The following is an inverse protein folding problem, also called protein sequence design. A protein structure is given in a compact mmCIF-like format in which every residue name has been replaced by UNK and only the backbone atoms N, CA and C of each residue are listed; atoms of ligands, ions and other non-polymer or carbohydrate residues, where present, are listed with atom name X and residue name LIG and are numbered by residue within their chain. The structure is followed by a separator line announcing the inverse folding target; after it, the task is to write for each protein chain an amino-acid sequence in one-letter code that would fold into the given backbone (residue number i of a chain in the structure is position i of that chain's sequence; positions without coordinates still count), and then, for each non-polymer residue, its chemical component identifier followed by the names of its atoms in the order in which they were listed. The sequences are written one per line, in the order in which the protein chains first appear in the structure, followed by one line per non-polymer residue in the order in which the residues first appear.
data_IF_019746398219
#
_entry.id   IF_019746398219
#
_cell.length_a   1.000
_cell.length_b   1.000
_cell.length_c   1.000
_cell.angle_alpha   90.00
_cell.angle_beta   90.00
_cell.angle_gamma   90.00
#
_symmetry.space_group_name_H-M   'P 1'
#
loop_
_entity.id
_entity.type
_entity.pdbx_description
1 polymer ?
#
# COMPACT_ATOMS: atom_id res chain seq x y z
N UNK A 1 33.43 -63.27 17.94
CA UNK A 1 32.18 -61.93 17.34
C UNK A 1 32.69 -61.42 18.70
N UNK A 2 32.35 -59.94 18.57
CA UNK A 2 31.97 -59.21 19.75
C UNK A 2 30.89 -58.06 18.93
N UNK A 3 30.03 -58.19 19.78
CA UNK A 3 28.89 -57.89 19.28
C UNK A 3 28.85 -56.27 20.19
N UNK A 4 29.16 -55.29 19.19
CA UNK A 4 29.44 -53.47 19.15
C UNK A 4 27.95 -53.12 19.71
N UNK A 5 27.28 -53.27 20.59
CA UNK A 5 25.87 -52.25 21.64
C UNK A 5 26.52 -50.99 21.22
N UNK A 6 25.47 -50.70 20.12
CA UNK A 6 25.38 -49.21 20.40
C UNK A 6 24.56 -48.18 21.18
N UNK A 7 25.63 -47.38 21.79
CA UNK A 7 25.01 -46.91 23.32
C UNK A 7 24.32 -45.48 22.44
N UNK A 8 22.68 -45.71 22.52
CA UNK A 8 21.97 -44.49 22.33
C UNK A 8 22.37 -43.26 23.04
N UNK A 9 22.54 -42.11 22.27
CA UNK A 9 22.98 -40.77 22.95
C UNK A 9 22.12 -40.37 23.46
N UNK A 10 21.46 -40.17 25.12
CA UNK A 10 20.54 -39.75 25.55
C UNK A 10 20.73 -38.01 25.31
N UNK A 11 19.92 -37.40 24.11
CA UNK A 11 20.02 -35.75 24.07
C UNK A 11 19.42 -35.31 25.10
N UNK A 12 20.49 -34.14 26.21
CA UNK A 12 19.95 -33.71 27.69
C UNK A 12 18.53 -32.96 26.70
N UNK A 13 17.11 -32.41 28.34
CA UNK A 13 16.35 -31.24 27.64
C UNK A 13 16.94 -30.18 26.62
N UNK A 14 17.87 -29.81 27.59
CA UNK A 14 18.73 -28.34 27.31
C UNK A 14 18.91 -28.32 26.07
N UNK A 15 19.77 -29.39 25.38
CA UNK A 15 20.43 -29.17 24.52
C UNK A 15 18.91 -29.71 22.90
N UNK A 16 17.88 -30.30 23.34
CA UNK A 16 16.52 -30.34 22.65
C UNK A 16 16.22 -28.88 22.41
N UNK A 17 16.39 -27.79 23.75
CA UNK A 17 15.60 -26.40 23.95
C UNK A 17 16.61 -25.42 22.73
N UNK A 18 18.18 -25.57 22.92
CA UNK A 18 18.72 -24.61 22.40
C UNK A 18 18.92 -25.26 21.40
N UNK A 19 18.53 -26.43 20.58
CA UNK A 19 18.29 -26.78 18.93
C UNK A 19 17.04 -25.85 18.45
N UNK A 20 15.86 -26.41 19.18
CA UNK A 20 14.74 -25.42 18.75
C UNK A 20 14.92 -24.56 18.55
N UNK A 21 15.33 -23.02 19.71
CA UNK A 21 15.27 -21.90 19.68
C UNK A 21 16.62 -21.60 18.38
N UNK A 22 17.65 -22.34 17.86
CA UNK A 22 18.46 -22.68 16.81
C UNK A 22 18.08 -22.24 15.69
N UNK A 23 17.08 -23.24 15.55
CA UNK A 23 16.11 -23.25 14.31
C UNK A 23 15.34 -22.34 13.98
N UNK A 24 14.48 -21.92 15.15
CA UNK A 24 13.62 -20.42 15.02
C UNK A 24 14.14 -19.58 14.93
N UNK A 25 15.66 -19.25 15.34
CA UNK A 25 16.26 -18.17 14.66
C UNK A 25 16.64 -18.17 13.41
N UNK A 26 17.25 -19.27 13.18
CA UNK A 26 17.77 -19.37 11.74
C UNK A 26 16.90 -18.94 10.69
N UNK A 27 15.30 -19.68 10.94
CA UNK A 27 14.41 -19.42 9.96
C UNK A 27 13.95 -18.21 10.46
N UNK A 28 13.52 -17.52 11.31
CA UNK A 28 13.76 -15.92 11.36
C UNK A 28 14.60 -14.99 10.86
N UNK A 29 15.74 -15.46 10.42
CA UNK A 29 16.87 -14.64 9.86
C UNK A 29 16.72 -14.93 8.37
N UNK A 30 16.21 -16.10 7.69
CA UNK A 30 16.35 -16.30 6.43
C UNK A 30 14.63 -15.52 6.03
N UNK A 31 13.64 -15.22 7.01
CA UNK A 31 12.33 -14.52 7.12
C UNK A 31 13.19 -13.17 6.61
N UNK A 32 13.69 -12.77 7.53
CA UNK A 32 14.28 -11.75 7.29
C UNK A 32 14.93 -11.22 6.35
N UNK A 33 16.02 -11.75 5.66
CA UNK A 33 16.93 -12.03 4.71
C UNK A 33 15.86 -11.43 3.17
N UNK A 34 14.95 -12.82 3.29
CA UNK A 34 14.44 -12.97 1.59
C UNK A 34 13.48 -11.59 2.14
N UNK A 35 12.48 -11.13 3.20
CA UNK A 35 12.07 -9.69 3.19
C UNK A 35 12.57 -8.59 2.47
N UNK A 36 13.95 -8.35 3.13
CA UNK A 36 14.57 -7.13 2.77
C UNK A 36 14.78 -7.34 1.49
N UNK A 37 15.36 -8.72 0.65
CA UNK A 37 15.60 -8.52 -0.86
C UNK A 37 14.06 -8.72 -1.77
N UNK A 38 12.82 -8.97 -1.07
CA UNK A 38 11.77 -8.50 -1.64
C UNK A 38 12.03 -7.04 -2.13
N UNK A 39 11.99 -6.53 -0.79
CA UNK A 39 11.55 -4.86 -0.75
C UNK A 39 12.39 -4.13 -1.09
N UNK A 40 14.24 -4.46 -1.68
CA UNK A 40 14.93 -4.52 -2.02
C UNK A 40 14.50 -4.39 -4.07
N UNK A 41 13.99 -5.22 -4.05
CA UNK A 41 13.39 -5.86 -5.91
C UNK A 41 12.48 -4.76 -6.13
N UNK A 42 11.43 -4.77 -5.51
CA UNK A 42 10.52 -3.65 -5.43
C UNK A 42 10.88 -2.09 -5.66
N UNK A 43 11.27 -1.73 -4.50
CA UNK A 43 12.09 -0.35 -4.75
C UNK A 43 13.02 -0.09 -6.21
N UNK A 44 14.10 -1.27 -6.25
CA UNK A 44 14.45 -1.17 -7.50
C UNK A 44 13.55 -1.17 -9.12
N UNK A 45 12.37 -1.63 -8.95
CA UNK A 45 11.41 -1.84 -9.82
C UNK A 45 10.69 -0.89 -10.02
N UNK A 46 10.63 -0.04 -8.90
CA UNK A 46 9.21 0.88 -8.81
C UNK A 46 9.16 2.18 -10.40
N UNK A 47 8.18 2.14 -10.82
CA UNK A 47 7.72 3.08 -11.91
C UNK A 47 8.01 4.46 -11.27
N UNK A 48 9.42 5.21 -12.90
CA UNK A 48 9.33 6.63 -12.20
C UNK A 48 7.68 7.57 -12.27
N UNK A 49 7.31 8.57 -11.68
CA UNK A 49 5.96 9.01 -11.37
C UNK A 49 6.39 10.17 -12.36
N UNK A 50 5.83 10.38 -13.10
CA UNK A 50 5.56 11.69 -14.14
C UNK A 50 3.92 12.64 -13.57
N UNK A 51 3.76 13.99 -13.41
CA UNK A 51 2.95 14.61 -12.86
C UNK A 51 2.49 14.18 -13.95
N UNK A 52 2.86 14.43 -15.32
CA UNK A 52 1.67 14.01 -16.55
C UNK A 52 0.83 12.86 -16.48
N UNK A 53 0.93 11.92 -15.90
CA UNK A 53 0.39 10.51 -15.66
C UNK A 53 -1.01 10.74 -14.93
N UNK A 54 -0.79 12.21 -14.30
CA UNK A 54 -2.01 12.35 -13.28
C UNK A 54 -2.82 13.11 -14.19
N UNK A 55 -2.41 13.51 -15.06
CA UNK A 55 -3.57 14.49 -16.02
C UNK A 55 -4.53 13.58 -16.84
N UNK A 56 -5.74 13.93 -16.34
CA UNK A 56 -6.83 13.04 -16.80
C UNK A 56 -7.51 13.98 -18.34
N UNK A 57 -8.25 13.07 -19.34
CA UNK A 57 -8.50 13.89 -20.32
C UNK A 57 -10.07 14.56 -20.30
N UNK A 58 -9.84 15.74 -20.77
CA UNK A 58 -11.18 16.24 -20.29
C UNK A 58 -12.12 16.01 -21.19
N UNK A 59 -13.72 16.51 -20.72
CA UNK A 59 -14.83 16.06 -21.96
C UNK A 59 -14.29 17.07 -23.18
N UNK A 60 -14.75 16.72 -24.52
CA UNK A 60 -14.90 17.99 -25.70
C UNK A 60 -15.82 18.71 -24.98
N UNK A 61 -16.01 20.19 -24.76
CA UNK A 61 -17.14 20.82 -25.44
C UNK A 61 -17.63 21.53 -26.43
N UNK A 62 -18.36 21.59 -26.41
CA UNK A 62 -19.36 22.30 -28.27
C UNK A 62 -19.56 23.69 -28.25
N UNK A 63 -19.31 24.67 -28.10
CA UNK A 63 -19.89 25.49 -28.03
C UNK A 63 -20.55 26.46 -29.29
N UNK A 64 -21.58 27.40 -29.43
CA UNK A 64 -21.93 27.98 -30.21
C UNK A 64 -21.33 29.43 -30.91
N UNK A 65 -21.82 29.89 -32.00
CA UNK A 65 -21.07 30.99 -32.44
C UNK A 65 -21.01 32.42 -31.51
N UNK A 66 -21.60 32.45 -30.34
CA UNK A 66 -21.71 33.05 -29.50
C UNK A 66 -21.18 33.13 -28.32
N UNK A 67 -19.91 31.90 -27.98
CA UNK A 67 -19.27 31.20 -26.98
C UNK A 67 -20.08 30.56 -26.13
N UNK A 68 -21.42 30.05 -26.36
CA UNK A 68 -22.38 29.46 -25.33
C UNK A 68 -22.13 27.82 -25.17
N UNK A 69 -21.81 27.15 -24.15
CA UNK A 69 -21.75 25.42 -24.17
C UNK A 69 -23.34 25.10 -24.61
N UNK A 70 -23.23 24.14 -25.68
CA UNK A 70 -24.24 23.95 -26.17
C UNK A 70 -23.99 22.18 -26.32
N UNK A 71 -23.19 21.65 -26.04
CA UNK A 71 -22.53 19.90 -25.54
C UNK A 71 -21.65 19.88 -24.92
N UNK A 72 -21.64 18.71 -23.96
CA UNK A 72 -20.64 18.16 -23.41
C UNK A 72 -20.37 17.45 -23.93
N UNK A 73 -19.20 16.40 -24.75
CA UNK A 73 -19.22 15.48 -25.34
C UNK A 73 -17.99 14.33 -25.01
N UNK A 74 -18.59 13.18 -24.29
CA UNK A 74 -17.32 12.20 -23.34
C UNK A 74 -18.04 11.18 -22.77
N UNK A 75 -17.56 10.02 -22.71
CA UNK A 75 -18.34 9.10 -21.79
C UNK A 75 -18.20 9.23 -20.31
N UNK A 76 -17.37 10.00 -19.92
CA UNK A 76 -17.15 11.05 -18.23
C UNK A 76 -17.25 12.23 -18.79
N UNK A 77 -18.04 12.97 -18.20
CA UNK A 77 -17.96 14.41 -17.66
C UNK A 77 -17.76 15.19 -16.53
N UNK A 78 -15.85 15.34 -17.56
CA UNK A 78 -14.99 15.98 -16.39
C UNK A 78 -14.43 17.10 -16.59
N UNK A 79 -14.16 18.03 -15.80
CA UNK A 79 -13.96 19.37 -15.86
C UNK A 79 -12.67 19.36 -14.93
N UNK A 80 -11.19 20.13 -15.16
CA UNK A 80 -9.98 19.93 -14.54
C UNK A 80 -10.28 21.58 -13.75
N UNK A 81 -10.16 21.70 -12.68
CA UNK A 81 -9.75 22.63 -11.94
C UNK A 81 -8.79 22.57 -11.03
N UNK A 82 -8.23 24.65 -11.08
CA UNK A 82 -6.98 24.93 -10.30
C UNK A 82 -7.02 24.27 -8.55
N UNK A 83 -6.40 23.95 -8.10
CA UNK A 83 -6.20 23.71 -6.93
C UNK A 83 -7.06 25.01 -6.03
N UNK A 84 -6.51 26.36 -6.28
CA UNK A 84 -6.92 27.23 -6.25
C UNK A 84 -8.34 27.51 -6.24
N UNK A 85 -8.88 26.86 -7.01
CA UNK A 85 -10.22 27.22 -7.13
C UNK A 85 -11.04 26.49 -6.08
N UNK A 86 -10.82 25.65 -5.62
CA UNK A 86 -11.28 24.26 -4.90
C UNK A 86 -11.35 25.54 -3.73
N UNK A 87 -12.47 25.37 -3.14
CA UNK A 87 -13.02 25.80 -1.73
C UNK A 87 -12.24 24.93 -0.57
N UNK A 88 -12.20 25.78 0.74
CA UNK A 88 -11.28 25.12 1.65
C UNK A 88 -11.91 24.14 2.24
N UNK A 89 -12.92 24.42 2.62
CA UNK A 89 -14.68 23.46 3.01
C UNK A 89 -14.21 21.79 2.43
N UNK A 90 -13.71 21.92 0.96
CA UNK A 90 -14.10 20.82 0.32
C UNK A 90 -12.88 20.38 0.65
N UNK A 91 -11.77 20.52 0.40
CA UNK A 91 -10.58 20.29 0.65
C UNK A 91 -10.70 19.59 2.37
N UNK A 92 -11.03 20.20 3.15
CA UNK A 92 -11.23 20.02 4.55
C UNK A 92 -12.52 18.91 4.52
N UNK A 93 -13.02 18.20 3.99
CA UNK A 93 -14.17 17.71 4.16
C UNK A 93 -13.40 16.19 3.32
N UNK A 94 -13.00 16.08 1.91
CA UNK A 94 -12.10 15.52 1.37
C UNK A 94 -11.13 14.79 2.40
N UNK A 95 -10.39 15.40 3.00
CA UNK A 95 -8.90 14.98 3.97
C UNK A 95 -9.60 14.23 5.53
N UNK A 96 -10.75 15.01 5.92
CA UNK A 96 -11.21 14.13 7.06
C UNK A 96 -11.91 13.23 7.26
N UNK A 97 -12.36 13.08 5.74
CA UNK A 97 -13.03 11.37 5.62
C UNK A 97 -12.01 10.08 5.05
N UNK A 98 -11.20 10.85 3.87
CA UNK A 98 -10.50 9.64 3.38
C UNK A 98 -8.82 9.56 4.16
N UNK A 99 -8.14 10.64 4.70
CA UNK A 99 -6.93 11.12 5.10
C UNK A 99 -6.94 11.78 6.39
N UNK A 100 -7.82 11.80 7.35
CA UNK A 100 -7.63 13.04 8.06
C UNK A 100 -6.34 13.30 9.25
N UNK A 101 -5.59 12.54 8.85
CA UNK A 101 -3.51 12.84 8.91
C UNK A 101 -2.93 13.37 7.68
N UNK A 102 -3.65 13.39 6.39
CA UNK A 102 -2.61 13.73 5.29
C UNK A 102 -1.95 14.64 5.33
N UNK A 103 -1.96 15.63 6.78
CA UNK A 103 -0.89 16.75 6.60
C UNK A 103 0.45 16.42 7.83
N UNK A 104 0.24 15.01 8.25
CA UNK A 104 1.35 14.76 9.26
C UNK A 104 2.43 13.77 8.81
N UNK A 105 2.00 12.91 7.58
CA UNK A 105 2.42 12.21 6.81
C UNK A 105 2.67 12.32 5.54
N UNK A 106 4.44 11.60 4.80
CA UNK A 106 4.26 11.65 3.62
C UNK A 106 4.10 10.99 2.70
N UNK A 107 2.87 10.38 2.63
CA UNK A 107 2.46 9.63 1.57
C UNK A 107 2.02 8.12 2.40
N UNK A 108 2.43 8.21 3.15
CA UNK A 108 2.58 6.40 4.26
C UNK A 108 2.52 6.99 5.76
N UNK A 109 1.30 6.40 6.38
CA UNK A 109 0.99 7.11 7.25
C UNK A 109 0.95 5.45 8.20
N UNK A 110 1.97 5.71 8.81
CA UNK A 110 2.59 3.98 9.52
C UNK A 110 2.08 3.98 10.58
N UNK A 111 1.35 5.36 11.88
CA UNK A 111 0.62 4.89 12.60
C UNK A 111 -0.83 4.30 12.44
N UNK A 112 -1.57 4.66 11.60
CA UNK A 112 -2.96 4.62 10.76
C UNK A 112 -2.73 2.83 10.53
N UNK A 113 -1.51 2.50 9.48
CA UNK A 113 -1.91 1.57 8.60
C UNK A 113 -1.21 0.55 10.37
N UNK A 114 -0.71 0.43 11.12
CA UNK A 114 -0.27 0.22 11.93
C UNK A 114 -1.39 -0.81 12.72
N UNK A 115 -2.15 0.40 13.15
CA UNK A 115 -3.21 0.30 14.01
C UNK A 115 -4.58 -0.68 13.11
N UNK A 116 -4.69 -0.52 11.78
CA UNK A 116 -5.52 -1.15 10.75
C UNK A 116 -4.76 -2.33 10.75
N UNK A 117 -3.41 -2.95 10.55
CA UNK A 117 -3.24 -4.27 10.51
C UNK A 117 -3.55 -5.28 12.16
N UNK A 118 -2.94 -4.47 12.67
CA UNK A 118 -3.63 -4.83 14.63
C UNK A 118 -4.78 -5.38 14.50
N UNK A 119 -5.56 -4.33 14.38
CA UNK A 119 -7.16 -4.65 14.30
C UNK A 119 -7.79 -5.79 13.96
N UNK A 120 -7.37 -5.97 11.94
CA UNK A 120 -7.39 -6.52 10.96
C UNK A 120 -6.82 -8.24 11.66
N UNK A 121 -5.71 -8.18 12.24
CA UNK A 121 -5.18 -9.57 13.24
C UNK A 121 -5.95 -10.09 13.99
N UNK A 122 -6.70 -9.04 15.20
CA UNK A 122 -7.56 -9.01 16.66
C UNK A 122 -8.78 -9.89 15.67
N UNK A 123 -9.16 -9.13 14.40
CA UNK A 123 -10.27 -9.31 14.01
C UNK A 123 -10.66 -10.48 13.57
N UNK A 124 -9.69 -11.38 12.90
CA UNK A 124 -9.43 -12.07 11.82
C UNK A 124 -10.13 -11.69 10.33
N UNK A 125 -10.57 -10.45 10.03
CA UNK A 125 -11.03 -9.78 9.27
C UNK A 125 -9.85 -8.88 8.49
N UNK A 126 -10.41 -8.01 7.27
CA UNK A 126 -9.96 -6.97 6.20
C UNK A 126 -10.77 -6.03 6.44
N UNK A 127 -11.53 -5.66 7.84
CA UNK A 127 -12.36 -4.71 6.77
C UNK A 127 -11.98 -3.43 7.61
N UNK A 128 -10.68 -3.00 8.14
CA UNK A 128 -10.11 -1.94 8.41
C UNK A 128 -9.17 -1.58 7.39
N UNK A 129 -9.24 -0.31 6.36
CA UNK A 129 -8.29 0.21 5.54
C UNK A 129 -7.54 0.64 6.32
N UNK A 130 -6.05 0.90 5.83
CA UNK A 130 -4.91 1.83 5.92
C UNK A 130 -4.40 2.53 4.76
N UNK A 131 -5.29 2.72 3.70
CA UNK A 131 -4.85 3.61 2.52
C UNK A 131 -4.98 5.13 3.00
N UNK A 132 -3.83 5.54 2.52
CA UNK A 132 -3.54 7.26 2.34
C UNK A 132 -4.47 7.77 1.31
N UNK A 133 -4.20 9.23 0.92
CA UNK A 133 -4.75 9.69 -0.32
C UNK A 133 -3.61 9.45 -1.08
N UNK A 134 -2.86 9.88 -1.42
CA UNK A 134 -1.30 9.39 -1.98
C UNK A 134 -1.23 8.09 -2.57
N UNK A 135 -1.57 6.75 -1.37
CA UNK A 135 -1.82 5.69 -2.35
C UNK A 135 -3.16 5.48 -2.79
N UNK A 136 -4.04 5.83 -2.90
CA UNK A 136 -5.17 5.79 -3.71
C UNK A 136 -5.17 6.42 -5.33
N UNK A 137 -4.48 7.36 -4.95
CA UNK A 137 -4.35 8.20 -6.11
C UNK A 137 -3.19 7.39 -7.10
N UNK A 138 -2.21 6.78 -6.64
CA UNK A 138 -1.14 5.96 -7.61
C UNK A 138 -2.15 4.63 -7.65
N UNK A 139 -3.28 4.02 -6.77
CA UNK A 139 -3.58 2.89 -7.05
C UNK A 139 -4.46 3.42 -8.20
N UNK A 140 -5.41 3.87 -8.20
CA UNK A 140 -6.31 4.70 -9.86
C UNK A 140 -5.48 5.18 -10.12
N UNK A 141 -4.15 5.46 -10.63
CA UNK A 141 -3.46 5.82 -11.86
C UNK A 141 -2.46 4.75 -12.89
N UNK A 142 -2.25 3.74 -11.50
CA UNK A 142 -1.19 2.66 -12.18
C UNK A 142 -1.79 1.17 -12.33
N UNK A 143 -2.90 1.26 -11.44
CA UNK A 143 -3.10 0.01 -11.13
C UNK A 143 -5.08 -0.65 -11.41
N UNK A 144 -5.19 0.43 -12.13
CA UNK A 144 -6.77 0.29 -12.70
C UNK A 144 -6.51 -0.66 -13.44
N UNK A 145 -7.28 -1.73 -13.36
CA UNK A 145 -7.29 -2.49 -14.87
C UNK A 145 -8.56 -1.99 -15.43
N UNK A 146 -7.97 -1.43 -16.96
CA UNK A 146 -8.89 -1.26 -17.77
C UNK A 146 -9.89 -2.63 -17.97
N UNK A 147 -11.00 -2.71 -17.71
CA UNK A 147 -11.97 -3.41 -18.39
C UNK A 147 -12.50 -2.67 -19.41
#
# INVERSE_FOLDING_TARGET
MANKVKKKKKISKVNLWASIVSIVAVIGLIGLVAGIALIATLLRNKPTLNVSDFDQQESSVVYDSQGEEIANLGTVIRQNIEYEEIPNCVIDAFVAIEDSRYFEHNGFDVPRFTKALLENIRTMSFGQGGSTFTMQLVKNTYFTDDE
#
